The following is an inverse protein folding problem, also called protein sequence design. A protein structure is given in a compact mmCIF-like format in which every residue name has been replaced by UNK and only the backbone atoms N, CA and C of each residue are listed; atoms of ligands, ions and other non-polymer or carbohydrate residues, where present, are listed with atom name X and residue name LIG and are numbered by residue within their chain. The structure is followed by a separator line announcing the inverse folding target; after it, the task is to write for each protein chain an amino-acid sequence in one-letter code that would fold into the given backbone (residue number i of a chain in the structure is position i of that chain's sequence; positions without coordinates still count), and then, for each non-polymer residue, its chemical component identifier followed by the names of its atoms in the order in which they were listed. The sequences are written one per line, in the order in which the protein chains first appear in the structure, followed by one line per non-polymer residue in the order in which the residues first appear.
data_IF_005219839214
#
_entry.id   IF_005219839214
#
_cell.length_a   1.000
_cell.length_b   1.000
_cell.length_c   1.000
_cell.angle_alpha   90.00
_cell.angle_beta   90.00
_cell.angle_gamma   90.00
#
_symmetry.space_group_name_H-M   'P 1'
#
loop_
_entity.id
_entity.type
_entity.pdbx_description
1 polymer ?
#
# COMPACT_ATOMS: atom_id res chain seq x y z
N UNK A 1 8.05 -37.13 -14.21
CA UNK A 1 7.42 -36.68 -14.32
C UNK A 1 7.42 -35.90 -15.79
N UNK A 2 7.04 -36.32 -16.56
CA UNK A 2 6.37 -36.47 -17.76
C UNK A 2 5.08 -35.28 -17.50
N UNK A 3 5.16 -33.49 -18.07
CA UNK A 3 3.98 -32.95 -18.55
C UNK A 3 3.68 -32.74 -19.78
N UNK A 4 2.50 -32.69 -20.44
CA UNK A 4 2.37 -32.46 -21.83
C UNK A 4 2.09 -31.06 -21.90
N UNK A 5 2.32 -30.44 -23.14
CA UNK A 5 2.62 -29.20 -23.54
C UNK A 5 0.99 -28.45 -23.92
N UNK A 6 0.32 -27.93 -23.19
CA UNK A 6 -1.30 -27.46 -23.08
C UNK A 6 -1.89 -26.85 -24.61
N UNK A 7 -0.40 -26.64 -25.31
CA UNK A 7 -1.06 -26.07 -26.40
C UNK A 7 -0.56 -27.09 -27.67
N UNK A 8 0.53 -27.97 -27.65
CA UNK A 8 0.85 -28.69 -28.91
C UNK A 8 1.47 -29.94 -28.39
N UNK A 9 0.85 -30.91 -27.12
CA UNK A 9 0.61 -31.94 -26.50
C UNK A 9 1.94 -32.68 -26.31
N UNK A 10 2.90 -31.83 -27.01
CA UNK A 10 4.18 -32.40 -26.69
C UNK A 10 4.73 -33.05 -25.41
N UNK A 11 5.77 -33.97 -25.11
CA UNK A 11 5.93 -34.38 -23.61
C UNK A 11 7.61 -33.68 -23.43
N UNK A 12 7.38 -32.73 -22.55
CA UNK A 12 8.24 -31.45 -22.10
C UNK A 12 9.08 -32.19 -20.76
N UNK A 13 9.93 -31.52 -20.86
CA UNK A 13 11.25 -32.44 -19.61
C UNK A 13 11.76 -31.07 -19.11
N UNK A 14 11.54 -29.96 -19.50
CA UNK A 14 11.92 -28.74 -18.85
C UNK A 14 10.68 -27.64 -18.65
N UNK A 15 11.69 -26.35 -18.39
CA UNK A 15 10.55 -25.15 -17.80
C UNK A 15 9.91 -24.70 -19.12
N UNK A 16 10.07 -24.96 -20.13
CA UNK A 16 9.61 -24.04 -21.78
C UNK A 16 9.37 -25.57 -22.82
N UNK A 17 8.33 -25.55 -23.62
CA UNK A 17 8.26 -26.04 -24.66
C UNK A 17 9.14 -25.97 -25.95
N UNK A 18 10.26 -26.79 -25.70
CA UNK A 18 11.00 -26.87 -27.15
C UNK A 18 10.39 -26.26 -28.26
N UNK A 19 9.19 -27.10 -28.31
CA UNK A 19 8.23 -26.67 -29.89
C UNK A 19 7.60 -25.75 -30.30
N UNK A 20 7.39 -25.12 -28.81
CA UNK A 20 6.23 -23.87 -29.36
C UNK A 20 6.66 -22.67 -28.32
N UNK A 21 7.73 -23.13 -27.54
CA UNK A 21 8.55 -21.53 -27.08
C UNK A 21 7.74 -21.34 -25.87
N UNK A 22 6.42 -21.73 -25.16
CA UNK A 22 5.90 -21.60 -24.15
C UNK A 22 6.33 -22.11 -23.09
N UNK A 23 6.14 -21.26 -22.17
CA UNK A 23 5.96 -21.67 -20.94
C UNK A 23 5.41 -22.43 -20.17
N UNK A 24 6.12 -23.69 -19.32
CA UNK A 24 4.86 -24.74 -18.66
C UNK A 24 4.88 -23.63 -17.66
N UNK A 25 3.31 -24.04 -17.31
CA UNK A 25 2.63 -23.78 -15.79
C UNK A 25 3.38 -24.94 -14.85
N UNK A 26 3.87 -24.32 -14.19
CA UNK A 26 4.52 -25.73 -13.37
C UNK A 26 3.71 -25.24 -12.37
N UNK A 27 3.60 -26.52 -11.28
CA UNK A 27 2.46 -26.09 -9.74
C UNK A 27 3.11 -25.08 -9.15
N UNK A 28 3.82 -24.29 -9.11
CA UNK A 28 4.40 -23.14 -8.73
C UNK A 28 4.32 -21.96 -9.10
N UNK A 29 4.03 -21.89 -10.05
CA UNK A 29 3.88 -20.30 -11.15
C UNK A 29 2.01 -19.96 -11.28
N UNK A 30 1.31 -21.44 -11.37
CA UNK A 30 0.27 -21.22 -11.61
C UNK A 30 -0.74 -20.46 -9.89
N UNK A 31 0.01 -20.90 -8.80
CA UNK A 31 -0.97 -20.42 -7.81
C UNK A 31 -0.57 -19.22 -7.37
N UNK A 32 1.10 -19.06 -7.64
CA UNK A 32 1.16 -17.74 -7.36
C UNK A 32 0.46 -16.58 -8.48
N UNK A 33 0.42 -16.73 -10.05
CA UNK A 33 -0.05 -16.20 -10.98
C UNK A 33 -1.90 -15.49 -10.42
N UNK A 34 -1.95 -17.17 -9.73
CA UNK A 34 -3.61 -16.54 -9.51
C UNK A 34 -3.72 -16.06 -8.08
N UNK A 35 -3.10 -15.84 -7.69
CA UNK A 35 -2.85 -14.57 -5.99
C UNK A 35 -2.63 -14.03 -6.66
N UNK A 36 -1.58 -13.19 -7.38
CA UNK A 36 -1.60 -12.30 -8.14
C UNK A 36 -2.78 -11.56 -9.00
N UNK A 37 -3.19 -12.13 -9.50
CA UNK A 37 -4.75 -11.73 -10.27
C UNK A 37 -5.49 -11.77 -9.70
N UNK A 38 -6.21 -12.30 -8.05
CA UNK A 38 -6.75 -11.84 -7.21
C UNK A 38 -6.50 -10.96 -6.34
N UNK A 39 -5.24 -10.31 -6.25
CA UNK A 39 -4.45 -8.78 -5.92
C UNK A 39 -5.01 -7.62 -7.27
N UNK A 40 -4.87 -8.27 -8.30
CA UNK A 40 -5.07 -7.08 -9.43
C UNK A 40 -6.24 -6.86 -10.00
N UNK A 41 -7.44 -7.41 -9.25
CA UNK A 41 -8.84 -7.24 -9.45
C UNK A 41 -9.02 -5.61 -9.45
N UNK A 42 -9.33 -5.25 -10.23
CA UNK A 42 -9.86 -3.42 -10.52
C UNK A 42 -10.61 -3.26 -9.23
N UNK A 43 -11.72 -4.02 -8.56
CA UNK A 43 -12.37 -3.75 -7.64
C UNK A 43 -11.78 -3.35 -6.38
N UNK A 44 -10.57 -4.38 -6.16
CA UNK A 44 -9.96 -3.90 -4.87
C UNK A 44 -9.10 -2.91 -4.83
N UNK A 45 -8.61 -2.58 -6.02
CA UNK A 45 -7.33 -1.44 -6.46
C UNK A 45 -8.23 -0.10 -5.80
N UNK A 46 -9.21 -0.04 -6.55
CA UNK A 46 -9.95 1.45 -6.27
C UNK A 46 -10.43 1.57 -4.55
N UNK A 47 -10.98 0.28 -3.88
CA UNK A 47 -11.20 0.16 -2.70
C UNK A 47 -10.19 0.71 -1.55
N UNK A 48 -8.56 -0.28 -1.65
CA UNK A 48 -7.52 0.06 -1.09
C UNK A 48 -7.50 1.69 -0.92
N UNK A 49 -7.02 2.11 -2.28
CA UNK A 49 -6.82 3.51 -1.95
C UNK A 49 -7.50 4.82 -1.54
N UNK A 50 -9.08 3.81 -1.52
CA UNK A 50 -9.93 5.08 -1.04
C UNK A 50 -10.24 4.44 0.65
N UNK A 51 -9.60 3.58 0.99
CA UNK A 51 -9.78 2.91 2.49
C UNK A 51 -8.64 3.64 3.11
N UNK A 52 -6.94 3.93 2.43
CA UNK A 52 -6.00 4.34 2.78
C UNK A 52 -6.30 5.93 3.06
N UNK A 53 -7.41 7.02 2.43
CA UNK A 53 -7.33 8.04 1.99
C UNK A 53 -8.29 8.73 3.47
N UNK A 54 -8.99 7.79 3.58
CA UNK A 54 -9.93 7.39 5.08
C UNK A 54 -9.23 7.71 6.29
N UNK A 55 -8.08 6.27 6.42
CA UNK A 55 -7.59 5.83 7.35
C UNK A 55 -6.15 7.04 7.52
N UNK A 56 -5.88 7.74 6.63
CA UNK A 56 -4.71 8.74 7.03
C UNK A 56 -5.84 10.49 7.51
N UNK A 57 -7.25 11.05 6.89
CA UNK A 57 -7.60 11.68 7.54
C UNK A 57 -8.27 11.60 9.46
N UNK A 58 -8.50 10.05 9.12
CA UNK A 58 -8.44 9.97 11.10
C UNK A 58 -7.44 9.64 11.93
N UNK A 59 -5.92 9.70 11.08
CA UNK A 59 -5.40 9.20 12.09
C UNK A 59 -4.59 11.00 12.59
N UNK A 60 -4.54 11.82 11.42
CA UNK A 60 -4.74 13.28 11.32
C UNK A 60 -5.74 13.98 12.64
N UNK A 61 -6.94 13.81 12.25
CA UNK A 61 -7.70 14.13 13.59
C UNK A 61 -7.21 13.71 14.98
N UNK A 62 -6.79 12.16 15.52
CA UNK A 62 -6.57 11.55 16.89
C UNK A 62 -5.43 12.22 17.29
N UNK A 63 -4.37 12.74 16.09
CA UNK A 63 -3.13 13.27 16.38
C UNK A 63 -3.33 14.60 16.53
N UNK A 64 -4.17 15.15 16.15
CA UNK A 64 -4.56 16.74 16.64
C UNK A 64 -4.93 16.71 17.80
N UNK A 65 -5.93 16.13 18.07
CA UNK A 65 -6.80 16.07 19.26
C UNK A 65 -5.70 15.81 20.32
N UNK A 66 -5.18 14.20 20.37
CA UNK A 66 -4.43 14.11 21.53
C UNK A 66 -3.23 15.36 21.37
N UNK A 67 -2.30 15.64 20.69
CA UNK A 67 -1.58 16.90 21.05
C UNK A 67 -2.13 18.08 21.78
N UNK A 68 -3.72 18.39 21.49
CA UNK A 68 -4.04 19.64 21.88
C UNK A 68 -4.33 19.54 23.46
N UNK A 69 -4.55 18.14 23.56
CA UNK A 69 -5.03 17.69 24.81
C UNK A 69 -3.77 17.99 25.90
N UNK A 70 -2.95 17.25 25.43
CA UNK A 70 -1.87 17.25 26.18
C UNK A 70 -1.26 18.54 26.26
N UNK A 71 -0.80 19.40 25.09
CA UNK A 71 -0.48 20.98 24.97
C UNK A 71 -1.62 21.25 26.12
N UNK A 72 -2.34 21.06 26.46
CA UNK A 72 -3.28 22.13 27.04
C UNK A 72 -3.77 21.71 28.43
N UNK A 73 -3.17 20.29 29.07
CA UNK A 73 -2.67 19.99 30.62
C UNK A 73 -1.67 20.29 30.66
N UNK A 74 -0.44 21.10 30.17
CA UNK A 74 0.60 21.64 30.47
C UNK A 74 0.31 22.76 30.32
N UNK A 75 -0.53 23.46 29.62
CA UNK A 75 -0.89 25.18 29.98
C UNK A 75 -1.29 25.26 31.23
N UNK A 76 -2.44 24.25 31.67
CA UNK A 76 -3.45 24.07 32.88
C UNK A 76 -2.74 23.71 34.09
N UNK A 77 -1.41 23.36 34.11
CA UNK A 77 -0.86 22.78 35.14
C UNK A 77 -0.17 23.94 36.33
N UNK A 78 -0.24 23.67 37.63
CA UNK A 78 0.29 24.66 38.18
C UNK A 78 1.64 23.85 38.53
N UNK A 79 2.59 25.26 37.98
CA UNK A 79 3.89 24.72 37.17
C UNK A 79 4.51 24.80 35.76
N UNK A 80 3.72 24.72 35.12
CA UNK A 80 3.89 23.92 33.80
C UNK A 80 4.00 25.66 32.75
N UNK A 81 4.84 25.61 31.82
CA UNK A 81 5.09 26.37 31.03
C UNK A 81 4.17 26.73 30.23
N UNK A 82 3.72 27.47 29.65
CA UNK A 82 2.68 27.86 28.39
C UNK A 82 3.59 27.86 27.20
N UNK A 83 4.68 28.09 27.44
CA UNK A 83 5.40 28.18 26.09
C UNK A 83 5.62 26.87 25.46
N UNK A 84 5.88 25.38 26.31
CA UNK A 84 6.16 24.44 26.73
C UNK A 84 4.50 23.25 25.72
N UNK A 85 3.92 24.06 26.46
CA UNK A 85 2.77 23.72 25.85
C UNK A 85 2.19 24.18 24.18
N UNK A 86 2.52 25.29 24.10
CA UNK A 86 2.00 25.59 22.59
C UNK A 86 3.40 24.88 21.95
N UNK A 87 4.46 24.64 22.17
CA UNK A 87 5.35 23.63 21.33
C UNK A 87 5.13 22.22 20.96
N UNK A 88 3.96 21.69 22.24
CA UNK A 88 4.12 20.26 21.56
C UNK A 88 2.87 20.84 21.27
N UNK A 89 2.01 21.52 21.08
CA UNK A 89 0.42 21.45 20.18
C UNK A 89 1.36 21.45 18.66
N UNK A 90 2.61 22.87 18.55
CA UNK A 90 3.25 22.84 17.11
C UNK A 90 3.92 21.96 16.28
N UNK A 91 4.10 21.11 17.41
CA UNK A 91 5.49 19.95 17.12
C UNK A 91 4.69 18.79 16.53
N UNK A 92 3.14 18.44 17.58
CA UNK A 92 2.47 17.38 16.95
C UNK A 92 1.34 17.82 15.75
N UNK A 93 1.22 19.50 15.54
CA UNK A 93 0.56 19.39 13.78
C UNK A 93 1.24 19.12 13.14
N UNK A 94 2.81 19.64 13.50
CA UNK A 94 3.91 19.35 12.34
C UNK A 94 3.93 18.16 11.88
N UNK A 95 3.98 16.85 12.95
CA UNK A 95 4.23 15.63 12.83
C UNK A 95 2.92 15.27 12.13
N UNK A 96 1.76 15.76 12.22
CA UNK A 96 0.35 15.38 11.77
C UNK A 96 0.36 15.59 10.36
N UNK A 97 0.52 16.74 9.68
CA UNK A 97 1.22 17.27 8.27
C UNK A 97 1.64 16.54 7.46
N UNK A 98 2.98 16.33 8.19
CA UNK A 98 4.07 15.62 7.43
C UNK A 98 3.69 14.01 7.46
N UNK A 99 3.00 13.10 8.25
CA UNK A 99 2.03 11.83 7.89
C UNK A 99 1.07 11.87 6.84
N UNK A 100 0.83 13.31 6.73
CA UNK A 100 -0.74 12.98 5.25
C UNK A 100 -0.04 13.51 3.98
N UNK A 101 0.89 14.28 3.97
CA UNK A 101 1.78 14.18 3.05
C UNK A 101 2.86 13.30 2.51
N UNK A 102 3.43 12.66 3.33
CA UNK A 102 4.13 11.24 2.88
C UNK A 102 2.61 10.13 2.53
N UNK A 103 1.98 10.23 2.85
CA UNK A 103 0.99 9.27 2.42
C UNK A 103 0.28 9.57 0.89
N UNK A 104 0.12 10.86 0.61
CA UNK A 104 -0.19 11.23 -0.59
C UNK A 104 0.95 10.53 -1.65
N UNK A 105 2.52 11.47 -1.21
CA UNK A 105 3.34 10.93 -2.16
C UNK A 105 3.34 9.22 -1.93
N UNK A 106 3.17 8.30 -1.62
CA UNK A 106 3.24 7.09 -1.37
C UNK A 106 2.19 6.18 -2.42
N UNK A 107 0.91 6.95 -2.08
CA UNK A 107 -0.48 7.10 -3.07
C UNK A 107 0.07 7.01 -4.42
N UNK A 108 0.24 8.73 -4.82
CA UNK A 108 0.57 8.85 -6.31
C UNK A 108 1.79 7.96 -6.57
N UNK A 109 2.66 7.61 -6.09
CA UNK A 109 3.72 6.54 -6.61
C UNK A 109 3.09 5.01 -7.19
N UNK A 110 2.46 4.93 -6.01
CA UNK A 110 1.69 3.30 -6.42
C UNK A 110 0.24 3.42 -7.46
N UNK A 111 -0.18 4.39 -7.65
CA UNK A 111 -0.89 4.63 -8.90
C UNK A 111 -0.49 4.75 -9.95
N UNK A 112 0.94 5.68 -10.38
CA UNK A 112 1.51 5.20 -11.49
C UNK A 112 2.13 3.84 -11.84
N UNK A 113 2.55 3.08 -10.90
CA UNK A 113 2.40 1.83 -11.20
C UNK A 113 1.84 0.79 -11.65
N UNK A 114 0.53 1.00 -10.52
CA UNK A 114 -0.88 -0.25 -11.04
C UNK A 114 -1.00 0.50 -12.91
N UNK A 115 -0.45 1.80 -13.09
CA UNK A 115 -1.60 2.91 -14.22
C UNK A 115 -0.09 2.06 -15.66
N UNK A 116 1.10 1.75 -15.25
CA UNK A 116 1.90 1.30 -15.81
C UNK A 116 1.73 -0.49 -16.25
N UNK A 117 1.29 -1.06 -14.99
CA UNK A 117 1.61 -2.85 -15.55
C UNK A 117 0.00 -2.72 -16.10
N UNK A 118 -0.66 -1.64 -16.14
CA UNK A 118 -2.41 -2.03 -17.12
C UNK A 118 -1.75 -1.97 -18.62
N UNK A 119 -0.74 -1.04 -18.64
CA UNK A 119 -0.94 -0.73 -20.46
C UNK A 119 0.49 -1.39 -20.52
N UNK A 120 0.97 -2.33 -19.97
CA UNK A 120 1.98 -3.41 -20.44
C UNK A 120 1.23 -4.88 -20.69
N UNK A 121 -0.08 -5.19 -20.31
CA UNK A 121 -0.79 -6.53 -20.20
C UNK A 121 -1.50 -6.28 -21.92
#
# INVERSE_FOLDING_TARGET
MNSKCSKCGCEVTGSFCENCGEPIPTFRNDYTQKITQALDNPKYGNMWISGLKLIAKVEFAIITIASFILGFIEMTQRGGSFLIGLLIIALGLALAFISVAVMMVFLNMAQDISEINSKLK
#
